data_IF_851201817771
#
_entry.id   IF_851201817771
#
_cell.length_a   1.000
_cell.length_b   1.000
_cell.length_c   1.000
_cell.angle_alpha   90.00
_cell.angle_beta   90.00
_cell.angle_gamma   90.00
#
_symmetry.space_group_name_H-M   'P 1'
#
loop_
_entity.id
_entity.type
_entity.pdbx_description
1 polymer ?
#
# COMPACT_ATOMS: atom_id res chain seq x y z
N UNK A 1 23.88 2.87 -3.08
CA UNK A 1 22.25 2.54 -3.50
C UNK A 1 21.40 2.72 -2.59
N UNK A 2 19.94 3.53 -3.16
CA UNK A 2 18.90 4.33 -2.08
C UNK A 2 18.25 2.65 -1.34
N UNK A 3 18.53 2.91 -0.50
CA UNK A 3 17.56 1.74 0.55
C UNK A 3 16.13 1.74 -0.07
N UNK A 4 15.57 0.40 -0.70
CA UNK A 4 14.28 0.43 -1.06
C UNK A 4 13.07 -0.42 -0.10
N UNK A 5 13.34 -0.61 1.09
CA UNK A 5 12.63 -0.71 1.82
C UNK A 5 13.49 -0.82 3.77
N UNK A 6 12.78 -0.94 4.42
CA UNK A 6 13.31 -0.16 5.96
C UNK A 6 11.99 -1.07 6.71
N UNK A 7 12.72 -1.92 7.29
CA UNK A 7 11.36 -3.24 8.00
C UNK A 7 11.64 -2.54 9.41
N UNK A 8 10.33 -2.52 10.04
CA UNK A 8 10.23 -2.46 11.79
C UNK A 8 9.39 -3.31 12.50
N UNK A 9 9.14 -3.18 13.70
CA UNK A 9 8.48 -3.49 14.57
C UNK A 9 7.59 -2.48 15.37
N UNK A 10 6.34 -2.67 14.96
CA UNK A 10 5.14 -2.55 15.91
C UNK A 10 4.78 -3.09 17.64
N UNK A 11 4.75 -2.49 18.38
CA UNK A 11 4.30 -3.04 19.30
C UNK A 11 2.85 -3.96 19.50
N UNK A 12 2.50 -5.03 19.89
CA UNK A 12 0.98 -5.57 19.79
C UNK A 12 0.88 -5.56 18.37
N UNK A 13 1.68 -5.60 17.89
CA UNK A 13 1.51 -6.18 16.08
C UNK A 13 0.09 -7.12 15.76
N UNK A 14 0.34 -8.18 16.70
CA UNK A 14 -0.70 -9.01 16.84
C UNK A 14 -2.18 -8.87 16.64
N UNK A 15 -2.45 -7.78 17.57
CA UNK A 15 -3.74 -7.11 17.92
C UNK A 15 -4.54 -6.19 16.76
N UNK A 16 -3.24 -5.72 16.59
CA UNK A 16 -3.30 -4.67 15.12
C UNK A 16 -3.99 -5.65 14.04
N UNK A 17 -3.15 -6.23 13.80
CA UNK A 17 -3.40 -7.69 12.74
C UNK A 17 -4.70 -8.02 13.36
N UNK A 18 -5.75 -8.24 13.96
CA UNK A 18 -6.96 -8.98 14.44
C UNK A 18 -7.69 -7.53 14.55
N UNK A 19 -7.61 -6.39 14.80
CA UNK A 19 -8.65 -5.53 14.12
C UNK A 19 -8.77 -5.08 12.54
N UNK A 20 -8.10 -5.16 12.18
CA UNK A 20 -7.36 -4.91 10.67
C UNK A 20 -7.94 -5.73 10.00
N UNK A 21 -7.81 -7.48 10.37
CA UNK A 21 -8.95 -8.43 9.78
C UNK A 21 -9.80 -8.14 9.72
N UNK A 22 -11.14 -7.99 10.40
CA UNK A 22 -12.03 -8.10 11.08
C UNK A 22 -13.07 -6.57 10.32
N UNK A 23 -11.90 -5.76 9.76
CA UNK A 23 -12.58 -4.32 9.17
C UNK A 23 -12.35 -5.24 7.64
N UNK A 24 -11.32 -5.71 7.44
CA UNK A 24 -11.12 -6.43 5.73
C UNK A 24 -12.17 -7.25 5.21
N UNK A 25 -12.46 -8.49 6.76
CA UNK A 25 -13.63 -9.52 6.64
C UNK A 25 -15.53 -8.72 5.95
N UNK A 26 -15.07 -7.32 6.58
CA UNK A 26 -16.75 -6.57 6.03
C UNK A 26 -16.76 -6.40 4.80
N UNK A 27 -15.67 -6.54 3.69
CA UNK A 27 -15.45 -6.62 2.15
C UNK A 27 -15.84 -7.46 1.35
N UNK A 28 -15.63 -8.73 2.41
CA UNK A 28 -15.22 -10.19 1.71
C UNK A 28 -14.61 -10.14 0.63
N UNK A 29 -13.10 -9.84 0.77
CA UNK A 29 -12.29 -10.28 0.13
C UNK A 29 -11.72 -11.51 0.03
N UNK A 30 -12.15 -12.53 0.36
CA UNK A 30 -12.33 -13.90 0.15
C UNK A 30 -12.93 -14.27 -1.02
N UNK A 31 -13.72 -13.71 -1.59
CA UNK A 31 -14.53 -13.84 -2.87
C UNK A 31 -13.96 -13.41 -3.79
N UNK A 32 -12.66 -13.11 -4.25
CA UNK A 32 -12.03 -12.46 -4.79
C UNK A 32 -11.44 -13.10 -5.70
N UNK A 33 -11.78 -14.22 -7.57
CA UNK A 33 -11.06 -14.48 -7.80
C UNK A 33 -9.63 -13.77 -8.69
N UNK A 34 -9.40 -12.33 -8.18
CA UNK A 34 -8.52 -11.87 -9.25
C UNK A 34 -7.68 -11.04 -7.64
N UNK A 35 -6.84 -10.26 -7.95
CA UNK A 35 -5.78 -9.17 -7.53
C UNK A 35 -6.95 -8.14 -7.55
N UNK A 36 -7.18 -7.71 -5.98
CA UNK A 36 -7.90 -6.69 -6.20
C UNK A 36 -7.36 -5.90 -4.38
N UNK A 37 -7.73 -4.54 -4.92
CA UNK A 37 -7.42 -3.34 -3.69
C UNK A 37 -8.63 -2.32 -3.40
N UNK A 38 -9.00 -2.46 -2.36
CA UNK A 38 -9.83 -1.16 -1.89
C UNK A 38 -9.45 -0.52 -0.76
N UNK A 39 -10.03 0.46 -0.96
CA UNK A 39 -9.68 1.79 0.31
C UNK A 39 -11.05 1.84 0.99
N UNK A 40 -10.25 2.10 2.49
CA UNK A 40 -11.14 2.02 3.70
C UNK A 40 -11.23 3.31 4.09
N UNK A 41 -12.72 3.67 4.76
CA UNK A 41 -12.41 5.18 5.10
C UNK A 41 -11.53 5.24 6.18
N UNK A 42 -10.89 6.09 6.86
CA UNK A 42 -9.77 5.97 7.68
C UNK A 42 -10.43 6.00 9.09
N UNK A 43 -11.09 7.20 8.98
CA UNK A 43 -12.01 7.59 10.74
C UNK A 43 -12.81 5.76 11.17
N UNK A 44 -13.57 5.69 10.34
CA UNK A 44 -13.94 4.32 10.65
C UNK A 44 -13.73 3.42 11.13
N UNK A 45 -12.30 2.49 10.03
CA UNK A 45 -10.96 2.09 10.28
C UNK A 45 -10.04 2.50 11.48
N UNK A 46 -9.87 3.57 11.76
CA UNK A 46 -9.54 4.26 12.94
C UNK A 46 -10.50 3.93 14.33
N UNK A 47 -11.61 4.12 14.78
CA UNK A 47 -12.32 3.70 15.17
C UNK A 47 -12.56 2.46 15.31
N UNK A 48 -12.64 1.02 14.99
CA UNK A 48 -12.65 -0.14 14.62
C UNK A 48 -11.29 -0.54 15.01
N UNK A 49 -10.01 0.32 15.31
CA UNK A 49 -8.36 -0.26 15.33
C UNK A 49 -8.30 0.09 16.44
N UNK A 50 -8.50 0.31 18.04
CA UNK A 50 -8.16 1.59 18.45
C UNK A 50 -6.32 1.14 19.07
N UNK A 51 -5.76 0.24 18.88
CA UNK A 51 -4.30 -0.12 18.71
C UNK A 51 -3.69 -0.11 18.10
N UNK A 52 -4.37 0.35 16.80
CA UNK A 52 -3.56 0.48 15.29
C UNK A 52 -4.31 2.38 15.38
N UNK A 53 -4.85 2.89 15.77
CA UNK A 53 -5.30 4.18 16.43
C UNK A 53 -4.43 4.98 17.12
N UNK A 54 -3.84 4.32 18.03
CA UNK A 54 -2.74 4.75 19.07
C UNK A 54 -1.47 4.62 19.05
N UNK A 55 -1.01 3.62 18.25
CA UNK A 55 0.19 3.59 17.43
C UNK A 55 0.59 4.47 16.69
N UNK A 56 -0.59 4.79 15.79
CA UNK A 56 -0.55 5.58 14.67
C UNK A 56 -0.74 7.50 15.10
N UNK A 57 -1.70 7.53 16.20
CA UNK A 57 -1.29 8.81 16.95
C UNK A 57 -0.04 9.13 17.79
N UNK A 58 0.47 8.35 18.22
CA UNK A 58 1.91 8.90 18.76
C UNK A 58 2.69 8.83 18.00
N UNK A 59 2.95 8.37 16.76
CA UNK A 59 4.22 8.46 15.60
C UNK A 59 3.68 8.88 14.50
N UNK A 60 2.43 9.44 14.28
CA UNK A 60 2.30 10.45 12.90
C UNK A 60 2.69 11.33 13.03
N UNK A 61 3.82 12.33 12.35
CA UNK A 61 3.81 13.84 11.95
C UNK A 61 3.29 14.68 11.30
N UNK A 62 2.46 13.33 10.19
CA UNK A 62 1.93 13.91 8.64
C UNK A 62 0.39 12.89 8.54
N UNK A 63 -0.64 13.38 8.92
CA UNK A 63 -1.88 12.80 8.33
C UNK A 63 -2.12 11.72 7.64
N UNK A 64 -2.58 10.68 7.65
CA UNK A 64 -2.78 9.27 6.75
C UNK A 64 -3.96 9.79 5.84
N UNK A 65 -3.79 9.72 4.60
CA UNK A 65 -4.67 10.09 3.49
C UNK A 65 -5.61 8.60 2.72
N UNK A 66 -4.70 7.35 2.75
CA UNK A 66 -5.39 6.83 2.31
C UNK A 66 -4.89 5.71 3.42
N UNK A 67 -6.44 4.81 3.59
CA UNK A 67 -5.61 2.82 3.89
C UNK A 67 -6.21 2.25 3.11
N UNK A 68 -5.75 1.14 2.52
CA UNK A 68 -5.66 0.82 1.21
C UNK A 68 -5.23 -0.96 1.53
N UNK A 69 -6.56 -2.02 1.06
CA UNK A 69 -5.88 -3.19 1.35
C UNK A 69 -5.37 -4.09 0.03
N UNK A 70 -4.71 -4.95 0.41
CA UNK A 70 -4.26 -5.63 -1.29
C UNK A 70 -4.79 -6.95 -1.02
N UNK A 71 -5.49 -7.76 -2.03
CA UNK A 71 -5.44 -9.10 -1.79
C UNK A 71 -4.93 -9.62 -3.05
N UNK A 72 -4.04 -10.35 -2.78
CA UNK A 72 -3.83 -11.62 -3.93
C UNK A 72 -4.27 -13.28 -4.00
N UNK A 73 -5.33 -13.43 -4.80
CA UNK A 73 -5.52 -15.07 -4.56
C UNK A 73 -4.12 -15.91 -4.78
N UNK A 74 -4.23 -17.28 -4.85
CA UNK A 74 -3.20 -18.15 -5.14
C UNK A 74 -2.99 -17.93 -6.33
N UNK A 75 -1.56 -18.11 -6.39
CA UNK A 75 -0.58 -18.13 -7.88
C UNK A 75 -0.54 -16.86 -8.63
N UNK A 76 -1.31 -15.69 -7.82
CA UNK A 76 -1.21 -14.22 -8.58
C UNK A 76 -1.00 -13.02 -7.99
N UNK A 77 -0.47 -11.87 -8.44
CA UNK A 77 0.03 -11.20 -8.13
C UNK A 77 -0.02 -9.65 -8.79
N UNK A 78 0.50 -8.51 -7.98
CA UNK A 78 -0.10 -7.58 -8.88
C UNK A 78 1.32 -7.03 -9.79
N UNK A 79 1.06 -6.87 -11.09
CA UNK A 79 2.11 -6.59 -12.38
C UNK A 79 2.84 -5.79 -12.13
N UNK A 80 4.06 -5.42 -12.49
CA UNK A 80 5.32 -4.37 -12.09
C UNK A 80 4.52 -2.84 -12.74
N UNK A 81 4.24 -1.75 -11.62
CA UNK A 81 3.85 -0.27 -11.92
C UNK A 81 4.68 0.52 -11.08
N UNK A 82 5.10 1.91 -11.20
CA UNK A 82 4.86 2.57 -10.22
C UNK A 82 3.56 3.18 -9.73
N UNK A 83 3.61 3.62 -8.09
CA UNK A 83 2.63 3.74 -7.96
C UNK A 83 2.37 5.73 -8.07
N UNK A 84 1.38 6.09 -8.28
CA UNK A 84 1.15 7.38 -9.03
C UNK A 84 1.52 7.87 -10.21
N UNK A 85 1.60 8.88 -11.08
CA UNK A 85 2.23 8.99 -12.15
C UNK A 85 3.48 9.81 -12.59
N UNK A 86 3.88 10.39 -12.98
CA UNK A 86 5.11 11.29 -13.74
C UNK A 86 4.78 12.71 -12.65
N UNK A 87 4.06 13.01 -12.65
CA UNK A 87 3.32 14.26 -12.05
C UNK A 87 3.06 14.29 -10.29
N UNK A 88 2.83 12.73 -9.83
CA UNK A 88 2.22 12.55 -8.40
C UNK A 88 2.66 11.25 -8.17
N UNK A 89 3.95 10.66 -8.16
CA UNK A 89 4.38 9.89 -7.95
C UNK A 89 4.49 9.25 -6.22
N UNK A 90 4.26 8.67 -5.71
CA UNK A 90 4.08 8.71 -3.73
C UNK A 90 5.55 7.75 -4.15
N UNK A 91 6.25 8.49 -2.78
CA UNK A 91 7.83 8.15 -2.63
C UNK A 91 7.87 6.49 -2.04
N UNK A 92 6.96 6.59 -1.10
CA UNK A 92 7.03 4.96 -0.63
C UNK A 92 4.90 4.67 0.23
N UNK A 93 5.48 3.70 0.30
CA UNK A 93 3.98 3.74 1.55
C UNK A 93 4.48 2.87 3.10
N UNK A 94 3.86 2.38 4.07
CA UNK A 94 3.76 1.70 4.99
C UNK A 94 3.22 0.58 4.62
N UNK A 95 4.08 -0.54 4.51
CA UNK A 95 2.84 -1.80 4.35
C UNK A 95 3.21 -2.89 5.23
N UNK A 96 1.52 -3.83 6.19
CA UNK A 96 2.19 -4.11 7.12
C UNK A 96 1.20 -5.71 6.89
N UNK A 97 2.25 -6.77 7.05
CA UNK A 97 1.36 -8.25 6.39
C UNK A 97 0.58 -8.05 7.63
N UNK A 98 -0.80 -9.44 6.79
CA UNK A 98 -2.18 -9.87 7.90
C UNK A 98 -2.62 -10.59 7.73
N UNK A 99 -2.17 -11.49 6.58
CA UNK A 99 -2.63 -13.18 6.01
C UNK A 99 -1.98 -13.29 4.84
N UNK A 100 -1.37 -15.02 5.19
CA UNK A 100 -0.52 -15.51 4.45
C UNK A 100 0.60 -14.81 3.52
N UNK A 101 1.42 -14.21 4.24
CA UNK A 101 2.35 -13.50 3.75
C UNK A 101 3.63 -13.85 3.51
N UNK A 102 3.67 -15.23 4.19
CA UNK A 102 5.01 -16.31 4.01
C UNK A 102 5.23 -16.49 2.88
N UNK A 103 6.18 -16.78 2.41
CA UNK A 103 6.61 -16.84 0.91
C UNK A 103 6.42 -16.10 -0.15
N UNK A 104 5.67 -14.71 0.18
CA UNK A 104 5.13 -13.69 -0.63
C UNK A 104 5.93 -12.72 -0.58
N UNK A 105 6.29 -12.46 -2.20
CA UNK A 105 7.56 -11.43 -2.21
C UNK A 105 6.93 -9.83 -2.83
N UNK A 106 7.41 -9.18 -2.48
CA UNK A 106 7.57 -7.51 -3.38
C UNK A 106 8.82 -7.81 -3.94
N UNK A 107 8.77 -6.95 -5.53
CA UNK A 107 9.76 -6.96 -6.11
C UNK A 107 9.86 -5.82 -6.62
N UNK A 108 11.54 -5.33 -6.61
CA UNK A 108 11.99 -3.62 -7.28
C UNK A 108 12.43 -4.19 -8.65
N UNK A 109 12.29 -3.32 -9.60
CA UNK A 109 12.86 -4.07 -10.86
C UNK A 109 13.66 -2.74 -11.38
N UNK A 110 14.83 -2.86 -12.38
CA UNK A 110 15.43 -1.81 -13.14
C UNK A 110 14.74 -1.97 -14.65
N UNK A 111 14.34 -0.27 -14.17
CA UNK A 111 13.29 -0.46 -15.23
C UNK A 111 13.61 1.34 -15.42
N UNK A 112 14.15 1.73 -16.72
CA UNK A 112 14.40 3.08 -16.77
C UNK A 112 13.57 3.83 -17.65
N UNK A 113 13.07 4.91 -17.02
CA UNK A 113 11.69 6.01 -17.52
C UNK A 113 11.50 5.86 -19.09
N UNK A 114 12.30 5.69 -20.08
CA UNK A 114 12.09 5.23 -21.36
C UNK A 114 11.69 4.39 -21.66
N UNK A 115 11.95 3.02 -21.00
CA UNK A 115 11.25 1.93 -21.05
C UNK A 115 9.64 1.78 -20.67
N UNK A 116 9.29 2.85 -19.87
CA UNK A 116 8.18 3.09 -19.47
C UNK A 116 6.59 3.59 -20.24
N UNK A 117 5.53 2.82 -20.04
CA UNK A 117 4.25 4.11 -20.26
C UNK A 117 3.14 4.40 -18.98
N UNK A 118 3.00 5.49 -19.34
CA UNK A 118 1.71 5.49 -18.56
C UNK A 118 -0.03 4.94 -18.91
N UNK A 119 -0.48 4.27 -18.06
CA UNK A 119 -1.54 3.84 -18.44
C UNK A 119 -2.87 4.19 -17.93
N UNK A 120 -3.81 4.13 -17.67
CA UNK A 120 -5.17 4.32 -16.67
C UNK A 120 -5.37 3.19 -16.17
N UNK A 121 -5.17 3.17 -14.32
CA UNK A 121 -5.10 2.16 -13.97
C UNK A 121 -6.99 1.91 -14.20
N UNK A 122 -7.08 0.41 -14.42
CA UNK A 122 -8.17 -0.49 -14.47
C UNK A 122 -9.03 -0.21 -12.93
N UNK A 123 -8.85 0.87 -11.64
CA UNK A 123 -9.75 0.59 -10.50
C UNK A 123 -11.15 1.45 -10.85
N UNK A 124 -12.36 0.66 -10.50
CA UNK A 124 -13.51 0.95 -9.96
C UNK A 124 -13.57 1.19 -8.82
N UNK A 125 -12.97 2.27 -8.39
CA UNK A 125 -13.35 2.48 -6.76
C UNK A 125 -14.41 3.56 -6.62
N UNK A 126 -15.42 2.69 -6.12
CA UNK A 126 -16.13 3.82 -5.48
C UNK A 126 -16.14 3.90 -4.10
N UNK A 127 -15.59 5.20 -3.85
CA UNK A 127 -15.28 5.41 -2.04
C UNK A 127 -16.23 6.44 -2.14
N UNK A 128 -16.65 6.23 -0.78
CA UNK A 128 -17.80 7.67 -0.54
C UNK A 128 -17.11 8.21 0.66
N UNK A 129 -16.42 9.32 0.48
CA UNK A 129 -15.79 9.84 1.26
C UNK A 129 -16.32 11.46 1.64
N UNK A 130 -15.92 11.62 3.07
CA UNK A 130 -16.95 12.71 3.32
C UNK A 130 -16.07 13.76 3.83
N UNK A 131 -16.25 14.91 2.80
CA UNK A 131 -15.65 16.25 2.74
C UNK A 131 -15.85 16.49 4.10
N UNK A 132 -14.77 16.87 4.32
CA UNK A 132 -14.27 17.39 5.86
C UNK A 132 -14.83 18.96 6.17
N UNK A 133 -15.00 19.50 4.90
CA UNK A 133 -15.16 21.16 5.04
C UNK A 133 -17.00 21.15 4.88
N UNK A 134 -17.31 20.36 4.35
CA UNK A 134 -18.30 20.68 3.69
C UNK A 134 -19.86 19.51 4.48
N UNK A 135 -18.87 18.26 5.34
CA UNK A 135 -19.82 17.35 5.97
C UNK A 135 -20.92 16.21 4.81
N UNK A 136 -20.00 16.85 3.72
CA UNK A 136 -21.27 16.01 2.28
C UNK A 136 -20.72 14.81 2.32
N UNK A 137 -21.33 13.55 1.74
CA UNK A 137 -20.75 12.50 1.39
C UNK A 137 -20.35 12.82 -0.22
N UNK A 138 -18.99 13.11 -0.51
CA UNK A 138 -18.84 13.50 -2.09
C UNK A 138 -18.36 12.23 -2.86
N UNK A 139 -19.27 12.24 -3.65
CA UNK A 139 -18.79 10.46 -4.44
C UNK A 139 -17.07 11.13 -5.05
N UNK A 140 -16.10 10.67 -4.76
CA UNK A 140 -14.82 11.00 -5.04
C UNK A 140 -15.02 9.61 -6.13
N UNK A 141 -15.45 9.84 -7.76
CA UNK A 141 -15.11 9.32 -9.00
C UNK A 141 -13.22 9.59 -8.73
N UNK A 142 -12.26 8.96 -7.65
CA UNK A 142 -11.17 9.14 -8.19
C UNK A 142 -10.73 9.17 -9.42
N UNK A 143 -9.98 10.12 -10.10
CA UNK A 143 -9.55 10.29 -11.35
C UNK A 143 -8.69 8.54 -11.10
N UNK A 144 -9.12 8.01 -12.42
CA UNK A 144 -8.48 6.55 -12.49
C UNK A 144 -6.67 7.38 -12.35
N UNK A 145 -6.48 6.74 -11.59
CA UNK A 145 -4.93 6.61 -10.86
C UNK A 145 -3.92 6.72 -12.00
N UNK A 146 -3.42 7.29 -12.81
CA UNK A 146 -2.63 6.96 -13.81
C UNK A 146 -1.40 6.38 -13.75
N UNK A 147 -1.07 5.23 -13.47
CA UNK A 147 -0.02 4.13 -13.49
C UNK A 147 1.48 4.25 -14.30
N UNK A 148 2.45 4.45 -14.24
CA UNK A 148 3.59 3.87 -15.19
C UNK A 148 4.02 2.58 -15.12
N UNK A 149 4.17 1.85 -16.05
CA UNK A 149 4.23 0.14 -16.46
C UNK A 149 5.15 0.05 -17.29
N UNK A 150 6.16 -0.88 -17.45
CA UNK A 150 6.93 -0.97 -18.47
C UNK A 150 6.49 -1.37 -19.97
N UNK A 151 6.97 -1.02 -20.57
CA UNK A 151 6.14 -1.16 -22.25
C UNK A 151 6.78 -3.19 -22.05
N UNK A 152 7.87 -3.53 -21.66
CA UNK A 152 8.31 -4.86 -22.16
C UNK A 152 8.60 -5.14 -20.87
N UNK A 153 7.53 -6.12 -20.64
CA UNK A 153 7.77 -6.89 -18.92
C UNK A 153 8.89 -7.90 -18.98
N UNK A 154 9.16 -8.40 -20.47
CA UNK A 154 10.46 -9.59 -20.43
C UNK A 154 11.69 -9.34 -20.01
N UNK A 155 12.19 -8.07 -19.65
CA UNK A 155 13.40 -7.30 -20.01
C UNK A 155 13.88 -6.52 -18.68
N UNK A 156 13.17 -7.18 -17.28
CA UNK A 156 13.33 -6.45 -16.42
C UNK A 156 14.22 -7.00 -15.14
N UNK A 157 15.29 -6.76 -14.89
CA UNK A 157 16.17 -7.29 -13.84
C UNK A 157 15.91 -7.24 -12.80
N UNK A 158 15.31 -8.19 -11.43
CA UNK A 158 14.97 -7.71 -10.01
C UNK A 158 16.27 -6.98 -9.79
N UNK A 159 16.18 -5.66 -9.10
CA UNK A 159 17.33 -4.94 -8.29
C UNK A 159 17.21 -5.33 -6.79
N UNK A 160 15.72 -6.04 -6.13
CA UNK A 160 16.18 -6.49 -4.83
C UNK A 160 14.86 -6.97 -4.69
N UNK A 161 14.68 -7.68 -3.57
CA UNK A 161 13.30 -8.18 -3.10
C UNK A 161 12.93 -8.23 -1.63
N UNK A 162 11.76 -7.97 -0.79
CA UNK A 162 11.09 -7.70 0.15
C UNK A 162 10.28 -9.32 0.66
N UNK A 163 10.48 -10.14 1.62
CA UNK A 163 9.50 -10.90 2.09
C UNK A 163 8.45 -10.50 3.27
N UNK A 164 7.56 -9.45 2.83
CA UNK A 164 6.52 -9.14 4.02
C UNK A 164 6.42 -10.53 4.88
N UNK A 165 6.87 -10.29 5.65
CA UNK A 165 6.72 -11.00 7.13
C UNK A 165 6.38 -10.43 8.54
N UNK A 166 7.23 -8.89 8.44
CA UNK A 166 7.01 -7.95 8.89
C UNK A 166 6.49 -6.55 8.38
N UNK A 167 5.78 -5.46 8.84
CA UNK A 167 5.48 -3.97 8.72
C UNK A 167 6.98 -3.29 8.11
N UNK A 168 6.63 -3.10 7.19
CA UNK A 168 7.84 -2.29 6.57
C UNK A 168 7.57 -1.34 5.39
N UNK A 169 8.36 -0.04 5.95
CA UNK A 169 8.49 1.10 4.67
C UNK A 169 9.01 0.53 3.01
N UNK A 170 8.10 0.69 2.80
CA UNK A 170 8.30 0.30 1.14
C UNK A 170 8.67 1.67 0.27
N UNK A 171 9.47 1.46 -0.99
CA UNK A 171 9.64 2.61 -1.85
C UNK A 171 8.67 1.75 -3.21
N UNK A 172 7.53 3.19 -3.36
CA UNK A 172 6.57 2.71 -4.29
C UNK A 172 6.69 3.91 -5.41
N UNK A 173 7.87 4.50 -5.72
CA UNK A 173 8.37 5.23 -6.60
C UNK A 173 8.69 5.02 -7.82
N UNK A 174 9.37 3.65 -7.36
CA UNK A 174 10.21 3.29 -8.24
C UNK A 174 9.67 1.57 -8.86
N UNK A 175 9.71 1.66 -9.85
CA UNK A 175 8.99 -0.14 -10.44
C UNK A 175 9.08 -1.50 -9.82
N UNK A 176 7.79 -1.47 -9.57
CA UNK A 176 7.78 -2.70 -8.35
C UNK A 176 6.79 -3.36 -8.98
N UNK A 177 6.94 -4.94 -8.35
CA UNK A 177 5.74 -5.91 -8.40
C UNK A 177 5.76 -6.98 -7.42
N UNK A 178 4.32 -7.39 -7.21
CA UNK A 178 4.62 -8.49 -6.04
C UNK A 178 3.17 -9.44 -6.39
N UNK A 179 4.03 -11.11 -5.82
CA UNK A 179 3.22 -12.36 -6.19
C UNK A 179 3.27 -12.98 -5.13
N UNK A 180 2.37 -13.85 -4.68
CA UNK A 180 1.44 -14.23 -3.85
C UNK A 180 1.92 -16.06 -4.77
N UNK A 181 2.97 -16.50 -4.54
CA UNK A 181 3.16 -18.26 -4.93
C UNK A 181 2.61 -19.14 -4.04
N UNK A 182 1.96 -18.56 -2.87
CA UNK A 182 1.13 -19.90 -1.74
C UNK A 182 -0.15 -20.24 -3.09
N UNK A 183 -0.85 -21.38 -2.14
CA UNK A 183 -1.69 -22.19 -2.48
C UNK A 183 -3.33 -21.49 -1.87
N UNK A 184 -3.03 -20.28 -0.68
CA UNK A 184 -3.65 -19.60 -0.20
C UNK A 184 -4.02 -18.67 -0.59
N UNK A 185 -4.86 -17.43 -0.21
CA UNK A 185 -4.79 -16.23 -0.91
C UNK A 185 -3.97 -14.99 0.09
N UNK A 186 -2.99 -14.19 -0.18
CA UNK A 186 -2.23 -13.28 0.68
C UNK A 186 -3.36 -11.96 0.75
N UNK A 187 -3.34 -11.30 1.85
CA UNK A 187 -3.35 -9.95 2.22
C UNK A 187 -2.53 -9.11 3.36
N UNK A 188 -2.50 -7.87 2.59
CA UNK A 188 -1.92 -6.89 3.05
C UNK A 188 -2.68 -5.48 3.13
N UNK A 189 -2.26 -4.62 4.54
CA UNK A 189 -2.85 -3.33 4.45
C UNK A 189 -1.53 -2.00 3.69
N UNK A 190 -1.94 -1.26 3.05
CA UNK A 190 -1.16 -0.06 3.17
C UNK A 190 -1.36 1.05 3.11
N UNK A 191 -0.59 1.86 4.24
CA UNK A 191 -1.17 3.32 4.77
C UNK A 191 -0.28 4.45 3.88
N UNK A 192 -0.71 4.92 3.58
CA UNK A 192 -0.17 6.31 2.40
C UNK A 192 -0.58 7.48 2.88
N UNK A 193 0.77 8.71 2.90
CA UNK A 193 0.36 9.88 2.69
C UNK A 193 -0.19 10.70 1.22
N UNK A 194 -0.43 11.87 1.89
CA UNK A 194 -1.31 12.52 0.51
C UNK A 194 -0.49 12.41 -0.69
N UNK A 195 -1.84 12.43 -1.63
CA UNK A 195 -1.63 12.68 -3.34
C UNK A 195 -1.67 13.83 -3.85
N UNK A 196 -1.77 14.86 -2.93
CA UNK A 196 -1.62 16.30 -3.21
C UNK A 196 -0.34 17.12 -2.31
N UNK A 197 0.52 17.88 -3.35
CA UNK A 197 1.25 19.00 -2.61
C UNK A 197 2.51 18.01 -1.60
N UNK A 198 3.00 16.87 -2.77
CA UNK A 198 4.26 15.65 -2.03
C UNK A 198 5.03 17.02 -1.89
N UNK A 199 5.39 17.44 -0.51
CA UNK A 199 6.55 18.07 0.03
C UNK A 199 7.38 16.97 1.29
N UNK A 200 7.14 15.69 0.67
CA UNK A 200 8.25 15.09 1.65
C UNK A 200 8.58 13.90 0.82
N UNK A 201 9.74 13.32 0.79
CA UNK A 201 10.97 12.46 -0.01
C UNK A 201 11.03 10.98 0.89
N UNK A 202 11.22 11.49 2.70
CA UNK A 202 11.60 10.09 3.29
C UNK A 202 10.47 10.03 4.20
N UNK A 203 10.55 8.57 4.87
CA UNK A 203 9.77 8.19 5.96
C UNK A 203 9.23 9.08 7.02
N UNK A 204 10.51 9.84 7.36
CA UNK A 204 10.92 10.56 8.64
C UNK A 204 10.12 12.01 8.71
N UNK A 205 9.38 12.26 7.44
CA UNK A 205 8.91 13.68 7.48
C UNK A 205 7.40 13.16 7.77
N UNK A 206 7.06 11.96 7.77
CA UNK A 206 5.82 11.87 8.07
C UNK A 206 5.24 10.86 8.69
N UNK A 207 6.55 10.12 9.23
CA UNK A 207 6.05 8.56 10.47
C UNK A 207 7.53 9.26 11.00
N UNK A 208 7.17 8.56 12.62
CA UNK A 208 8.57 8.64 13.17
C UNK A 208 8.45 7.12 14.10
N UNK A 209 9.67 6.46 13.27
CA UNK A 209 9.93 4.86 13.13
C UNK A 209 11.29 4.64 13.53
N UNK A 210 12.25 5.70 13.78
CA UNK A 210 13.97 5.61 14.42
C UNK A 210 14.03 4.41 15.35
N UNK A 211 13.42 4.53 16.45
CA UNK A 211 13.34 3.40 17.76
C UNK A 211 12.96 1.96 17.29
N UNK A 212 12.00 1.60 16.14
CA UNK A 212 11.02 0.04 15.68
C UNK A 212 12.13 -0.11 14.57
N UNK A 213 12.73 0.53 14.17
CA UNK A 213 13.80 -0.19 13.00
C UNK A 213 14.41 -1.13 13.27
N UNK A 214 14.66 -2.35 12.31
CA UNK A 214 15.48 -3.86 12.50
C UNK A 214 16.09 -3.35 11.34
#
# INVERSE_FOLDING_TARGET
MKQLYRKFIIPSFDRIVGELLNVAEKVNYTASKEVRSWVVPINDTLNECPVLKDFLQSRLKRPIRQIKFYYSPPMQGLGAHVDGSSITRIPFSMNCPLLNTKGTSHYWHDCPPENTKIIRAKQRVKSEIIDERSGSLVNWQLAVPMVEVPIDRSIMPVLDMLEMLTPAIVKTDIMHSAFNPNETGRLIVAFRWGLENIDYSEPEDVIDLEDLYV
#
